data_IF_176214641099
#
_entry.id   IF_176214641099
#
_cell.length_a   1.000
_cell.length_b   1.000
_cell.length_c   1.000
_cell.angle_alpha   90.00
_cell.angle_beta   90.00
_cell.angle_gamma   90.00
#
_symmetry.space_group_name_H-M   'P 1'
#
loop_
_entity.id
_entity.type
_entity.pdbx_description
1 polymer ?
#
# COMPACT_ATOMS: atom_id res chain seq x y z
N UNK A 1 -11.11 4.23 3.55
CA UNK A 1 -11.28 2.86 3.04
C UNK A 1 -9.92 1.85 3.63
N UNK A 2 -10.05 1.01 4.15
CA UNK A 2 -9.24 0.29 5.10
C UNK A 2 -9.52 -0.89 4.04
N UNK A 3 -8.15 -1.71 3.78
CA UNK A 3 -7.37 -2.52 2.90
C UNK A 3 -6.61 -3.77 3.90
N UNK A 4 -7.14 -4.98 4.09
CA UNK A 4 -6.15 -6.07 4.66
C UNK A 4 -5.33 -6.60 4.01
N UNK A 5 -4.16 -6.56 4.19
CA UNK A 5 -2.84 -6.86 3.32
C UNK A 5 -3.18 -9.07 3.54
N UNK A 6 -2.98 -9.80 2.38
CA UNK A 6 -2.28 -10.97 2.88
C UNK A 6 -1.37 -11.52 3.61
N UNK A 7 -1.79 -11.77 4.68
CA UNK A 7 -0.36 -12.27 5.71
C UNK A 7 1.11 -12.96 5.08
N UNK A 8 0.26 -13.79 4.12
CA UNK A 8 1.79 -14.66 3.46
C UNK A 8 2.46 -13.67 2.31
N UNK A 9 1.86 -12.47 1.39
CA UNK A 9 2.61 -11.69 1.09
C UNK A 9 3.94 -11.57 1.25
N UNK A 10 4.96 -11.78 0.32
CA UNK A 10 6.34 -11.62 0.21
C UNK A 10 6.81 -10.94 -0.98
N UNK A 11 8.01 -10.54 -1.09
CA UNK A 11 8.70 -10.28 -1.70
C UNK A 11 9.38 -11.28 -2.83
N UNK A 12 10.01 -11.25 -3.35
CA UNK A 12 10.41 -12.01 -4.60
C UNK A 12 12.08 -12.88 -3.78
N UNK A 13 12.34 -12.15 -2.81
CA UNK A 13 13.58 -12.43 -1.66
C UNK A 13 12.95 -12.93 -0.19
N UNK A 14 11.70 -12.99 -0.22
CA UNK A 14 10.97 -13.57 0.45
C UNK A 14 10.35 -12.42 1.81
N UNK A 15 11.03 -11.54 1.97
CA UNK A 15 10.70 -10.43 2.51
C UNK A 15 9.31 -9.72 3.03
N UNK A 16 8.83 -9.71 3.93
CA UNK A 16 7.44 -9.73 4.41
C UNK A 16 7.07 -8.13 3.76
N UNK A 17 5.85 -8.04 3.14
CA UNK A 17 4.87 -6.98 2.28
C UNK A 17 4.36 -6.54 3.50
N UNK A 18 4.86 -5.13 3.91
CA UNK A 18 3.98 -4.37 4.70
C UNK A 18 3.19 -3.28 4.58
N UNK A 19 2.14 -2.56 5.17
CA UNK A 19 1.44 -1.66 5.12
C UNK A 19 1.85 -0.11 4.00
N UNK A 20 3.53 -0.26 4.83
CA UNK A 20 4.55 1.09 4.62
C UNK A 20 5.21 0.95 3.12
N UNK A 21 4.92 -0.31 2.53
CA UNK A 21 5.56 -0.42 1.10
C UNK A 21 4.45 -0.38 -0.02
N UNK A 22 2.96 -0.77 0.48
CA UNK A 22 1.77 -0.27 -0.38
C UNK A 22 1.58 1.10 -0.45
N UNK A 23 1.59 1.89 0.14
CA UNK A 23 1.37 3.31 0.62
C UNK A 23 2.31 3.95 -0.63
N UNK A 24 3.79 4.08 -0.85
CA UNK A 24 4.51 4.26 -1.18
C UNK A 24 4.24 4.35 -2.90
N UNK A 25 4.17 2.95 -3.23
CA UNK A 25 3.11 2.77 -4.65
C UNK A 25 1.99 3.23 -4.81
N UNK A 26 0.99 3.88 -4.18
CA UNK A 26 -0.10 4.14 -4.25
C UNK A 26 -0.19 5.73 -4.35
N UNK A 27 0.99 6.54 -3.79
CA UNK A 27 0.72 8.30 -4.11
C UNK A 27 1.93 7.73 -5.48
N UNK A 28 2.43 7.20 -5.96
CA UNK A 28 3.14 7.13 -7.31
C UNK A 28 2.17 6.97 -8.58
N UNK A 29 1.00 5.71 -8.57
CA UNK A 29 -0.06 6.22 -10.01
C UNK A 29 -1.28 6.04 -9.78
N UNK A 30 -1.66 6.01 -8.52
CA UNK A 30 -3.51 6.41 -8.41
C UNK A 30 -3.52 7.34 -8.41
N UNK A 31 -2.95 8.56 -8.55
CA UNK A 31 -3.10 10.31 -8.37
C UNK A 31 -3.46 10.64 -10.07
N UNK A 32 -3.51 9.78 -10.66
CA UNK A 32 -4.14 10.22 -12.36
C UNK A 32 -5.89 10.39 -12.02
N UNK A 33 -6.29 11.46 -11.76
CA UNK A 33 -7.63 12.26 -10.75
C UNK A 33 -7.80 11.46 -9.98
N UNK A 34 -7.50 12.31 -8.87
CA UNK A 34 -8.41 12.74 -7.66
C UNK A 34 -8.38 11.87 -6.79
N UNK A 35 -8.21 11.15 -6.03
CA UNK A 35 -8.41 10.34 -4.58
C UNK A 35 -7.32 10.99 -3.46
N UNK A 36 -7.61 12.17 -2.41
CA UNK A 36 -6.64 12.21 -1.57
C UNK A 36 -7.21 11.17 -0.53
N UNK A 37 -6.10 10.26 0.25
CA UNK A 37 -6.04 9.44 0.95
C UNK A 37 -5.90 10.12 2.13
N UNK A 38 -6.59 10.23 3.14
CA UNK A 38 -6.26 10.67 4.31
C UNK A 38 -5.62 9.48 5.11
N UNK A 39 -4.10 10.18 6.06
CA UNK A 39 -4.29 8.88 7.36
C UNK A 39 -4.71 9.07 8.36
N UNK A 40 -5.26 8.41 8.95
CA UNK A 40 -5.95 8.22 9.90
C UNK A 40 -4.90 7.67 11.04
N UNK A 41 -4.50 8.33 12.18
CA UNK A 41 -4.00 8.18 12.95
C UNK A 41 -4.59 6.82 13.98
#
# INVERSE_FOLDING_TARGET
MEIALNPHARFHDGTPITARDVVFTFNKFMTGRGAAVSPVL
#
